data_IF_341277054412
#
_entry.id   IF_341277054412
#
_cell.length_a   1.000
_cell.length_b   1.000
_cell.length_c   1.000
_cell.angle_alpha   90.00
_cell.angle_beta   90.00
_cell.angle_gamma   90.00
#
_symmetry.space_group_name_H-M   'P 1'
#
loop_
_entity.id
_entity.type
_entity.pdbx_description
1 polymer ?
#
# COMPACT_ATOMS: atom_id res chain seq x y z
N UNK A 1 -14.07 -8.57 -42.76
CA UNK A 1 -14.89 -9.60 -41.81
C UNK A 1 -15.18 -8.67 -40.56
N UNK A 2 -15.99 -8.74 -40.54
CA UNK A 2 -16.95 -7.84 -39.00
C UNK A 2 -17.19 -9.04 -37.79
N UNK A 3 -16.58 -9.38 -37.04
CA UNK A 3 -16.63 -10.20 -35.77
C UNK A 3 -17.74 -9.82 -34.41
N UNK A 4 -18.52 -10.15 -34.17
CA UNK A 4 -19.59 -9.49 -33.20
C UNK A 4 -19.47 -10.16 -32.17
N UNK A 5 -18.90 -9.60 -31.12
CA UNK A 5 -18.75 -10.39 -29.40
C UNK A 5 -19.46 -10.22 -28.90
N UNK A 6 -20.63 -11.35 -27.94
CA UNK A 6 -21.55 -11.24 -27.09
C UNK A 6 -20.34 -11.57 -25.27
N UNK A 7 -20.55 -9.95 -24.96
CA UNK A 7 -19.95 -10.26 -23.66
C UNK A 7 -21.04 -11.35 -22.42
N UNK A 8 -20.67 -12.42 -21.77
CA UNK A 8 -21.66 -13.04 -20.86
C UNK A 8 -22.69 -12.37 -20.03
N UNK A 9 -23.35 -12.95 -19.66
CA UNK A 9 -24.36 -12.24 -18.43
C UNK A 9 -25.25 -11.36 -19.09
N UNK A 10 -26.61 -10.75 -18.14
CA UNK A 10 -27.57 -9.51 -18.68
C UNK A 10 -28.14 -8.61 -18.23
N UNK A 11 -28.30 -7.19 -18.61
CA UNK A 11 -28.45 -6.23 -18.12
C UNK A 11 -27.20 -6.31 -17.79
N UNK A 12 -27.13 -4.77 -16.79
CA UNK A 12 -25.92 -3.98 -16.29
C UNK A 12 -24.92 -4.62 -15.67
N UNK A 13 -25.13 -6.04 -15.45
CA UNK A 13 -24.27 -6.68 -15.30
C UNK A 13 -23.30 -7.70 -16.30
N UNK A 14 -23.32 -7.29 -17.79
CA UNK A 14 -22.63 -7.36 -18.93
C UNK A 14 -22.76 -5.91 -19.16
N UNK A 15 -22.83 -4.70 -19.05
CA UNK A 15 -22.10 -3.20 -19.38
C UNK A 15 -20.99 -3.36 -19.35
N UNK A 16 -20.15 -3.19 -20.33
CA UNK A 16 -18.56 -2.81 -20.73
C UNK A 16 -18.45 -1.06 -19.50
N UNK A 17 -17.30 -1.27 -19.12
CA UNK A 17 -16.87 -0.05 -18.35
C UNK A 17 -16.09 0.06 -19.24
N UNK A 18 -15.40 -0.01 -19.14
CA UNK A 18 -13.50 -0.24 -20.06
C UNK A 18 -13.68 -1.61 -21.34
N UNK A 19 -13.03 -0.80 -22.47
CA UNK A 19 -12.50 -1.84 -23.74
C UNK A 19 -10.85 -1.50 -23.33
N UNK A 20 -10.26 -2.41 -23.72
CA UNK A 20 -8.72 -1.64 -23.68
C UNK A 20 -8.41 -2.68 -24.66
N UNK A 21 -6.88 -2.73 -25.21
CA UNK A 21 -6.14 -3.42 -26.18
C UNK A 21 -4.82 -3.28 -26.47
N UNK A 22 -4.26 -4.15 -26.06
CA UNK A 22 -2.80 -4.28 -26.63
C UNK A 22 -2.43 -5.18 -27.67
N UNK A 23 -1.27 -5.30 -28.13
CA UNK A 23 -0.80 -6.17 -29.41
C UNK A 23 -1.25 -8.06 -29.36
N UNK A 24 -1.61 -8.26 -28.30
CA UNK A 24 -1.99 -10.00 -27.89
C UNK A 24 -3.58 -10.25 -27.89
N UNK A 25 -3.53 -8.79 -26.86
CA UNK A 25 -5.44 -9.35 -26.08
C UNK A 25 -5.74 -7.91 -26.29
N UNK A 26 -7.67 -8.31 -26.76
CA UNK A 26 -8.49 -7.61 -26.25
C UNK A 26 -9.03 -7.59 -24.74
N UNK A 27 -9.19 -6.50 -24.03
CA UNK A 27 -9.78 -6.89 -22.69
C UNK A 27 -11.40 -6.15 -22.17
N UNK A 28 -12.38 -6.40 -21.99
CA UNK A 28 -13.20 -5.94 -21.73
C UNK A 28 -13.74 -6.17 -19.75
N UNK A 29 -13.94 -4.59 -19.78
CA UNK A 29 -14.31 -4.80 -17.86
C UNK A 29 -15.62 -4.60 -17.72
N UNK A 30 -16.20 -4.96 -17.32
CA UNK A 30 -17.85 -4.99 -16.71
C UNK A 30 -17.90 -4.97 -15.14
N UNK A 31 -18.82 -4.39 -14.44
CA UNK A 31 -18.76 -4.12 -13.11
C UNK A 31 -18.56 -5.55 -12.06
N UNK A 32 -18.52 -6.62 -12.75
CA UNK A 32 -18.39 -7.97 -11.90
C UNK A 32 -17.18 -8.98 -12.95
N UNK A 33 -16.67 -8.50 -14.03
CA UNK A 33 -15.52 -9.73 -14.35
C UNK A 33 -14.61 -8.73 -15.43
N UNK A 34 -13.65 -9.60 -15.60
CA UNK A 34 -12.76 -9.18 -16.31
C UNK A 34 -12.89 -10.17 -17.61
N UNK A 35 -12.84 -10.02 -18.86
CA UNK A 35 -12.69 -11.21 -20.18
C UNK A 35 -12.04 -10.56 -20.79
N UNK A 36 -10.79 -11.71 -21.10
CA UNK A 36 -9.48 -11.41 -21.88
C UNK A 36 -10.35 -11.90 -23.17
N UNK A 37 -9.91 -11.28 -24.51
CA UNK A 37 -9.96 -12.25 -26.26
C UNK A 37 -8.57 -12.20 -26.94
N UNK A 38 -8.35 -13.01 -27.24
CA UNK A 38 -7.14 -13.23 -28.64
C UNK A 38 -7.33 -12.33 -29.46
N UNK A 39 -6.69 -11.53 -29.56
CA UNK A 39 -6.66 -10.09 -30.73
C UNK A 39 -7.03 -10.19 -32.02
N UNK A 40 -6.57 -11.63 -32.28
CA UNK A 40 -6.64 -12.31 -33.65
C UNK A 40 -7.38 -12.54 -34.38
N UNK A 41 -7.90 -13.96 -33.13
CA UNK A 41 -8.73 -15.19 -33.30
C UNK A 41 -10.03 -14.38 -32.59
N UNK A 42 -9.89 -13.78 -32.01
CA UNK A 42 -11.43 -13.20 -30.98
C UNK A 42 -11.84 -14.39 -30.15
N UNK A 43 -11.02 -15.20 -29.72
CA UNK A 43 -11.68 -16.00 -29.15
C UNK A 43 -11.03 -16.00 -27.64
N UNK A 44 -12.16 -15.88 -26.33
CA UNK A 44 -11.87 -15.97 -24.99
C UNK A 44 -10.91 -16.82 -24.73
N UNK A 45 -10.30 -15.74 -24.22
CA UNK A 45 -8.76 -16.62 -23.01
C UNK A 45 -8.68 -16.77 -22.19
N UNK A 46 -9.18 -15.85 -20.94
CA UNK A 46 -9.45 -15.83 -19.19
C UNK A 46 -10.63 -15.31 -18.93
N UNK A 47 -11.08 -15.63 -17.55
CA UNK A 47 -12.51 -14.94 -17.20
C UNK A 47 -12.22 -14.50 -16.01
N UNK A 48 -12.40 -13.49 -15.39
CA UNK A 48 -11.61 -12.98 -14.22
C UNK A 48 -12.99 -12.51 -13.58
N UNK A 49 -13.97 -13.67 -12.38
CA UNK A 49 -15.19 -13.44 -11.78
C UNK A 49 -14.81 -12.20 -10.67
N UNK A 50 -16.32 -11.60 -10.27
CA UNK A 50 -15.58 -10.94 -8.61
C UNK A 50 -14.24 -9.39 -8.74
N UNK A 51 -13.90 -9.33 -10.06
CA UNK A 51 -13.56 -8.05 -10.57
C UNK A 51 -13.95 -6.88 -10.08
N UNK A 52 -14.41 -6.06 -9.14
CA UNK A 52 -15.89 -4.74 -8.55
C UNK A 52 -15.13 -3.86 -9.64
N UNK A 53 -15.48 -3.85 -10.92
CA UNK A 53 -14.61 -2.86 -11.59
C UNK A 53 -14.80 -1.32 -11.10
N UNK A 54 -15.30 -0.83 -10.22
CA UNK A 54 -15.25 0.37 -10.54
C UNK A 54 -14.13 1.25 -9.85
N UNK A 55 -13.55 0.40 -10.04
CA UNK A 55 -11.39 0.26 -9.24
C UNK A 55 -10.85 0.51 -10.91
N UNK A 56 -10.06 1.46 -10.57
CA UNK A 56 -9.01 1.56 -11.89
C UNK A 56 -8.35 0.05 -12.43
N UNK A 57 -7.58 -0.12 -13.78
CA UNK A 57 -7.45 -0.83 -14.73
C UNK A 57 -6.33 0.05 -15.59
N UNK A 58 -5.32 -1.16 -15.77
CA UNK A 58 -4.16 -0.81 -16.48
C UNK A 58 -3.62 -2.00 -17.43
N UNK A 59 -3.81 -2.04 -19.02
CA UNK A 59 -3.16 -2.91 -19.58
C UNK A 59 -1.83 -2.16 -20.12
N UNK A 60 -0.90 -3.19 -19.74
CA UNK A 60 0.24 -3.03 -20.74
C UNK A 60 0.58 -4.02 -21.67
N UNK A 61 1.81 -3.98 -22.29
CA UNK A 61 2.02 -5.06 -23.38
C UNK A 61 2.27 -6.66 -22.79
N UNK A 62 2.22 -7.01 -21.64
CA UNK A 62 2.30 -8.35 -21.26
C UNK A 62 1.39 -7.80 -19.81
N UNK A 63 1.48 -7.25 -18.93
CA UNK A 63 0.60 -7.04 -17.63
C UNK A 63 -0.63 -6.57 -17.23
N UNK A 64 -1.66 -6.88 -16.64
CA UNK A 64 -2.44 -6.42 -16.74
C UNK A 64 -2.63 -6.29 -14.75
N UNK A 65 -2.59 -5.28 -14.45
CA UNK A 65 -2.79 -3.88 -13.02
C UNK A 65 -4.63 -3.69 -13.26
N UNK A 66 -4.75 -4.20 -11.80
CA UNK A 66 -6.00 -3.95 -11.54
C UNK A 66 -6.38 -3.36 -9.54
N UNK A 67 -7.54 -2.71 -9.47
CA UNK A 67 -6.98 -2.40 -8.13
C UNK A 67 -8.33 -3.56 -7.35
N UNK A 68 -7.75 -4.32 -6.53
CA UNK A 68 -8.09 -5.24 -5.91
C UNK A 68 -8.93 -4.93 -4.34
N UNK A 69 -10.03 -5.78 -3.88
CA UNK A 69 -10.67 -5.51 -2.69
C UNK A 69 -9.88 -6.08 -1.46
N UNK A 70 -9.24 -7.19 -1.75
CA UNK A 70 -8.28 -7.86 -0.52
C UNK A 70 -7.46 -8.89 -0.56
N UNK A 71 -6.72 -8.22 0.39
CA UNK A 71 -5.27 -8.43 0.06
C UNK A 71 -4.93 -10.06 0.74
N UNK A 72 -4.78 -10.38 -0.22
CA UNK A 72 -4.50 -12.16 -0.45
C UNK A 72 -2.87 -12.61 -0.18
N UNK A 73 -2.93 -12.87 1.05
CA UNK A 73 -1.27 -13.00 1.93
C UNK A 73 -0.36 -14.29 1.23
N UNK A 74 -1.11 -15.44 0.23
CA UNK A 74 -0.40 -16.14 -0.36
C UNK A 74 0.02 -15.92 -1.66
N UNK A 75 0.00 -14.88 -2.51
CA UNK A 75 0.27 -13.83 -3.54
C UNK A 75 1.07 -12.32 -2.98
N UNK A 76 1.39 -12.28 -1.37
CA UNK A 76 1.52 -10.95 -1.39
C UNK A 76 2.96 -10.59 -1.28
N UNK A 77 2.96 -9.99 -2.39
CA UNK A 77 4.79 -9.29 -2.80
C UNK A 77 4.98 -8.77 -1.95
N UNK A 78 6.40 -8.27 -1.79
CA UNK A 78 7.48 -7.19 -1.15
C UNK A 78 7.34 -5.80 -1.51
N UNK A 79 6.60 -6.00 -2.27
CA UNK A 79 5.88 -4.44 -3.04
C UNK A 79 4.66 -3.52 -2.05
N UNK A 80 5.01 -2.02 -2.17
CA UNK A 80 3.77 -1.77 -1.37
C UNK A 80 4.41 -0.89 -0.05
N UNK A 81 3.15 0.00 0.59
CA UNK A 81 3.20 0.02 1.75
C UNK A 81 2.85 -0.98 2.94
N UNK A 82 4.30 -1.46 3.83
CA UNK A 82 3.61 -1.74 4.90
C UNK A 82 3.10 -0.97 5.45
N UNK A 83 2.27 -1.07 6.52
CA UNK A 83 1.11 -0.45 6.94
C UNK A 83 1.44 0.58 8.12
N UNK A 84 2.88 1.05 8.26
CA UNK A 84 3.60 1.91 9.32
C UNK A 84 3.85 3.25 8.93
N UNK A 85 3.15 3.99 8.22
CA UNK A 85 2.81 5.15 7.14
C UNK A 85 2.69 5.90 8.54
N UNK A 86 2.16 5.92 9.14
CA UNK A 86 2.26 7.19 10.30
C UNK A 86 2.91 7.30 10.84
N UNK A 87 4.63 6.33 10.71
CA UNK A 87 5.44 6.86 11.00
C UNK A 87 6.45 7.48 10.06
N UNK A 88 6.36 7.05 8.92
CA UNK A 88 6.77 7.71 7.60
C UNK A 88 6.70 9.15 7.22
N UNK A 89 5.11 9.83 7.89
CA UNK A 89 5.23 10.98 7.54
C UNK A 89 5.07 11.72 8.82
N UNK A 90 5.19 10.92 10.03
CA UNK A 90 5.52 11.50 11.12
C UNK A 90 7.39 12.14 10.89
N UNK A 91 7.70 10.80 9.79
CA UNK A 91 9.65 11.29 9.69
C UNK A 91 10.21 12.46 9.34
N UNK A 92 8.97 13.03 8.15
CA UNK A 92 9.80 14.26 7.63
C UNK A 92 9.83 15.67 8.02
N UNK A 93 8.68 15.51 8.97
CA UNK A 93 8.50 17.14 10.24
C UNK A 93 9.44 16.57 11.26
N UNK A 94 9.38 15.38 11.51
CA UNK A 94 9.86 14.88 13.11
C UNK A 94 11.83 14.75 12.54
N UNK A 95 12.45 14.69 11.41
CA UNK A 95 13.77 14.92 11.47
C UNK A 95 13.92 16.54 11.31
N UNK A 96 13.23 17.15 11.01
CA UNK A 96 13.30 18.78 11.22
C UNK A 96 13.58 19.04 12.33
N UNK A 97 12.66 18.83 13.39
CA UNK A 97 12.59 19.18 14.53
C UNK A 97 13.72 18.26 15.28
N UNK A 98 14.16 17.14 15.14
CA UNK A 98 14.99 16.40 15.70
C UNK A 98 16.64 17.17 15.08
N UNK A 99 16.91 17.24 14.34
CA UNK A 99 17.90 18.37 13.61
C UNK A 99 17.69 20.08 13.92
N UNK A 100 16.67 20.26 14.33
CA UNK A 100 16.97 21.73 15.01
C UNK A 100 16.68 21.25 16.59
N UNK A 101 16.88 20.65 17.00
CA UNK A 101 16.96 20.46 18.75
C UNK A 101 18.19 19.83 18.52
N UNK A 102 19.39 19.29 17.61
CA UNK A 102 20.42 19.23 17.91
C UNK A 102 21.03 20.43 17.47
N UNK A 103 20.51 21.17 16.65
CA UNK A 103 21.08 22.79 16.28
C UNK A 103 21.24 23.41 17.67
N UNK A 104 19.93 23.38 18.36
CA UNK A 104 19.90 24.28 19.42
C UNK A 104 21.00 23.98 20.28
N UNK A 105 21.71 22.78 20.56
CA UNK A 105 22.04 21.29 21.23
C UNK A 105 23.93 22.42 21.16
N UNK A 106 24.37 22.32 19.75
CA UNK A 106 25.53 22.11 19.22
C UNK A 106 26.05 23.89 19.20
N UNK A 107 24.75 24.93 19.07
CA UNK A 107 25.02 26.53 19.52
C UNK A 107 24.81 26.76 21.23
N UNK A 108 24.38 26.23 22.09
CA UNK A 108 24.82 26.25 23.15
C UNK A 108 26.19 25.88 23.91
N UNK A 109 27.00 25.00 22.97
CA UNK A 109 28.37 24.12 23.23
C UNK A 109 28.75 24.92 22.71
N UNK A 110 29.23 26.14 21.18
CA UNK A 110 30.06 26.84 21.18
C UNK A 110 30.10 28.19 21.86
N UNK A 111 28.99 28.53 22.76
CA UNK A 111 28.91 30.01 23.38
C UNK A 111 29.56 29.46 24.83
N UNK A 112 29.99 28.12 25.00
CA UNK A 112 30.43 28.12 26.69
C UNK A 112 32.21 28.05 26.35
N UNK A 113 32.73 28.39 25.40
CA UNK A 113 34.49 28.25 25.12
C UNK A 113 35.31 29.51 25.07
N UNK A 114 34.54 30.91 25.68
CA UNK A 114 35.31 32.30 25.70
C UNK A 114 34.89 32.54 26.76
N UNK A 115 35.64 31.78 27.78
CA UNK A 115 35.84 32.50 29.00
C UNK A 115 36.91 31.69 29.79
N UNK A 116 37.84 31.90 29.45
CA UNK A 116 39.72 31.47 30.10
C UNK A 116 40.07 32.80 30.53
N UNK A 117 40.39 33.07 31.69
CA UNK A 117 40.84 33.70 32.31
C UNK A 117 40.84 34.62 33.83
N UNK A 118 40.28 34.53 34.67
CA UNK A 118 40.95 35.19 36.30
C UNK A 118 40.48 34.07 37.60
N UNK A 119 40.85 33.04 38.11
CA UNK A 119 41.70 33.48 39.30
C UNK A 119 41.15 33.82 40.70
N UNK A 120 41.72 33.10 41.24
CA UNK A 120 41.31 32.93 43.11
C UNK A 120 40.70 32.20 44.11
N UNK A 121 40.90 30.96 44.29
CA UNK A 121 41.09 30.68 45.99
C UNK A 121 40.26 31.02 46.94
N UNK A 122 39.05 30.21 47.66
CA UNK A 122 39.08 30.37 49.27
C UNK A 122 38.29 29.32 49.11
N UNK A 123 38.37 28.62 50.16
CA UNK A 123 37.60 28.16 51.21
C UNK A 123 36.03 28.50 51.98
N UNK A 124 35.47 27.85 52.42
CA UNK A 124 34.97 27.28 53.76
C UNK A 124 33.97 26.13 53.99
N UNK A 125 34.08 25.34 54.96
CA UNK A 125 33.10 24.29 55.46
C UNK A 125 31.98 25.09 56.20
N UNK A 126 30.86 24.26 56.06
CA UNK A 126 29.79 24.52 56.93
C UNK A 126 28.34 23.47 56.43
N UNK A 127 28.33 22.83 58.07
CA UNK A 127 27.04 21.95 57.79
C UNK A 127 25.98 22.90 57.27
N UNK A 128 25.00 22.20 56.79
CA UNK A 128 23.41 22.26 56.62
C UNK A 128 22.83 21.02 56.22
N UNK A 129 21.88 20.38 56.94
CA UNK A 129 20.81 19.36 56.89
C UNK A 129 19.60 19.83 56.09
N UNK A 130 19.41 19.48 54.75
CA UNK A 130 17.80 19.48 54.35
C UNK A 130 17.51 18.34 53.81
N UNK A 131 15.98 18.26 53.97
CA UNK A 131 15.32 16.32 54.06
C UNK A 131 14.77 16.34 52.08
N UNK A 132 14.53 15.06 52.03
CA UNK A 132 14.05 14.68 51.11
C UNK A 132 12.81 15.41 50.44
N UNK A 133 12.04 15.32 49.67
CA UNK A 133 11.28 14.06 49.12
C UNK A 133 11.14 12.92 48.07
N UNK A 134 10.90 12.25 48.99
CA UNK A 134 10.84 10.63 47.55
C UNK A 134 9.54 11.16 46.30
N UNK A 135 9.90 10.48 45.07
CA UNK A 135 8.90 9.98 44.43
C UNK A 135 9.15 9.14 43.74
N UNK A 136 8.93 7.95 44.10
CA UNK A 136 8.80 6.88 43.18
C UNK A 136 8.59 6.31 41.87
N UNK A 137 9.79 5.54 42.05
CA UNK A 137 9.72 4.59 40.55
C UNK A 137 8.32 3.78 40.64
N UNK A 138 7.74 3.64 38.99
CA UNK A 138 6.96 3.05 38.71
C UNK A 138 6.98 2.59 37.65
N UNK A 139 7.18 1.31 37.01
CA UNK A 139 6.90 0.06 37.63
C UNK A 139 6.45 -0.02 35.52
N UNK A 140 6.69 -1.02 34.89
CA UNK A 140 6.43 -1.44 33.67
C UNK A 140 5.04 -2.05 33.95
N UNK A 141 4.64 -2.08 32.18
CA UNK A 141 3.12 -2.39 32.13
C UNK A 141 3.64 -3.81 31.64
N UNK A 142 3.30 -4.68 31.87
CA UNK A 142 3.28 -6.41 32.05
C UNK A 142 1.98 -6.55 30.65
N UNK A 143 2.10 -6.53 29.82
CA UNK A 143 1.06 -6.67 29.05
C UNK A 143 0.92 -8.15 28.64
N UNK A 144 -0.42 -8.70 29.73
CA UNK A 144 -1.24 -9.86 29.69
C UNK A 144 -1.50 -10.71 27.66
N UNK A 145 -0.95 -11.36 27.34
CA UNK A 145 -1.37 -12.01 26.06
C UNK A 145 -2.13 -12.94 26.45
N UNK A 146 -3.06 -13.00 26.72
CA UNK A 146 -3.99 -14.25 26.44
C UNK A 146 -5.12 -14.29 25.82
N UNK A 147 -5.73 -14.04 24.38
CA UNK A 147 -6.74 -14.75 24.08
C UNK A 147 -6.43 -15.26 22.63
N UNK A 148 -6.52 -16.84 22.10
CA UNK A 148 -7.02 -17.20 21.03
C UNK A 148 -8.42 -17.33 20.83
N UNK A 149 -8.65 -16.23 19.83
CA UNK A 149 -9.88 -16.73 18.87
C UNK A 149 -9.92 -16.56 17.79
N UNK A 150 -9.70 -17.42 17.22
CA UNK A 150 -10.40 -17.74 15.09
C UNK A 150 -12.18 -17.37 15.36
N UNK A 151 -12.19 -16.78 14.82
CA UNK A 151 -14.05 -16.43 14.35
C UNK A 151 -13.72 -15.72 13.14
N UNK A 152 -13.93 -16.31 11.92
CA UNK A 152 -14.29 -16.43 10.71
C UNK A 152 -15.74 -15.85 11.19
N UNK A 153 -16.54 -14.64 11.04
CA UNK A 153 -17.17 -14.13 10.85
C UNK A 153 -17.50 -13.21 9.38
N UNK A 154 -17.46 -13.78 8.01
CA UNK A 154 -18.49 -13.16 7.39
C UNK A 154 -20.11 -12.52 8.23
N UNK A 155 -20.17 -10.94 8.08
CA UNK A 155 -20.84 -9.84 8.35
C UNK A 155 -21.43 -9.01 7.59
N UNK A 156 -22.50 -9.54 6.57
CA UNK A 156 -23.02 -8.30 5.82
C UNK A 156 -23.27 -7.07 6.98
N UNK A 157 -23.67 -5.59 6.13
CA UNK A 157 -23.53 -4.18 6.35
C UNK A 157 -24.09 -3.75 7.86
N UNK A 158 -23.14 -3.52 8.24
CA UNK A 158 -23.71 -2.11 9.46
C UNK A 158 -22.50 -0.94 9.66
N UNK A 159 -22.36 0.01 9.21
CA UNK A 159 -21.72 1.50 9.97
C UNK A 159 -20.53 1.42 10.39
N UNK A 160 -19.47 1.18 10.16
CA UNK A 160 -18.29 1.71 10.05
C UNK A 160 -17.27 1.57 9.10
N UNK A 161 -17.14 2.50 8.51
CA UNK A 161 -15.93 2.76 7.35
C UNK A 161 -14.75 2.05 7.76
N UNK A 162 -14.96 1.29 7.52
CA UNK A 162 -13.61 0.44 7.23
C UNK A 162 -12.93 0.67 6.50
N UNK A 163 -11.71 1.16 6.52
CA UNK A 163 -11.02 2.51 5.06
C UNK A 163 -10.31 1.17 4.46
N UNK A 164 -11.25 1.56 3.56
CA UNK A 164 -10.77 0.16 2.11
C UNK A 164 -9.12 0.84 2.07
N UNK A 165 -8.32 0.41 2.11
CA UNK A 165 -7.06 -0.01 1.40
C UNK A 165 -6.87 -0.09 0.16
N UNK A 166 -5.81 0.39 -0.47
CA UNK A 166 -5.56 0.28 -2.01
C UNK A 166 -4.57 -1.09 -2.31
N UNK A 167 -5.17 -1.97 -2.99
CA UNK A 167 -4.32 -2.83 -3.15
C UNK A 167 -4.34 -3.11 -4.80
N UNK A 168 -3.45 -3.64 -5.24
CA UNK A 168 -3.13 -3.98 -6.41
C UNK A 168 -2.69 -5.07 -7.05
N UNK A 169 -3.10 -5.62 -7.93
CA UNK A 169 -3.36 -6.90 -8.33
C UNK A 169 -2.28 -7.30 -9.77
N UNK A 170 -1.27 -7.39 -10.11
CA UNK A 170 -0.48 -7.56 -11.14
C UNK A 170 -0.93 -8.95 -11.91
N UNK A 171 -1.23 -9.33 -12.78
CA UNK A 171 -1.27 -10.44 -13.57
C UNK A 171 -0.23 -10.81 -15.24
N UNK A 172 0.03 -11.68 -15.16
CA UNK A 172 0.80 -11.83 -16.81
C UNK A 172 -0.43 -12.55 -17.67
N UNK A 173 -0.81 -11.85 -18.63
CA UNK A 173 -1.71 -12.34 -19.64
C UNK A 173 -0.95 -13.28 -20.45
N UNK A 174 0.21 -13.37 -20.89
CA UNK A 174 0.73 -13.83 -21.63
C UNK A 174 0.70 -15.93 -20.65
N UNK A 175 0.97 -16.08 -19.44
CA UNK A 175 0.55 -17.06 -18.57
C UNK A 175 -0.44 -17.73 -18.64
N UNK A 176 -2.03 -16.80 -17.81
CA UNK A 176 -2.81 -16.37 -18.23
C UNK A 176 -3.48 -17.16 -19.27
N UNK A 177 -2.96 -16.99 -20.08
CA UNK A 177 -3.62 -17.63 -21.49
C UNK A 177 -3.53 -19.12 -21.87
N UNK A 178 -3.05 -19.60 -20.80
CA UNK A 178 -2.19 -21.33 -20.84
C UNK A 178 -3.00 -21.99 -19.42
N UNK A 179 -3.69 -21.03 -18.19
CA UNK A 179 -4.12 -21.80 -17.20
C UNK A 179 -5.11 -21.79 -17.41
N UNK A 180 -5.86 -22.35 -16.43
CA UNK A 180 -7.54 -22.36 -15.87
C UNK A 180 -7.61 -21.10 -15.02
N UNK A 181 -8.60 -20.33 -14.68
CA UNK A 181 -8.35 -19.22 -13.70
C UNK A 181 -8.48 -19.83 -12.20
N UNK A 182 -8.88 -21.24 -11.84
CA UNK A 182 -9.00 -22.10 -11.01
C UNK A 182 -7.41 -22.85 -10.90
N UNK A 183 -6.72 -22.34 -11.73
CA UNK A 183 -5.51 -23.26 -11.37
C UNK A 183 -5.06 -22.82 -9.61
N UNK A 184 -4.91 -23.95 -8.60
CA UNK A 184 -4.64 -23.14 -7.35
C UNK A 184 -3.44 -22.99 -7.19
N UNK A 185 -2.52 -22.89 -8.02
CA UNK A 185 -1.48 -22.23 -8.04
C UNK A 185 -1.26 -20.78 -7.70
N UNK A 186 -2.21 -20.32 -9.07
CA UNK A 186 -2.68 -19.31 -9.76
C UNK A 186 -0.92 -18.29 -10.28
N UNK A 187 -0.09 -19.38 -11.02
CA UNK A 187 1.30 -18.88 -10.75
C UNK A 187 1.24 -17.71 -12.62
N UNK A 188 0.13 -17.46 -12.70
CA UNK A 188 0.10 -15.99 -13.62
C UNK A 188 -0.24 -15.11 -12.58
N UNK A 189 -0.82 -15.05 -11.19
CA UNK A 189 -0.14 -13.49 -10.55
C UNK A 189 1.33 -13.38 -10.24
N UNK A 190 1.74 -11.64 -10.88
CA UNK A 190 2.78 -11.90 -10.21
C UNK A 190 3.10 -10.61 -9.37
N UNK A 191 2.37 -9.97 -8.76
CA UNK A 191 2.43 -9.18 -7.57
C UNK A 191 1.03 -9.12 -7.02
N UNK A 192 1.07 -8.92 -5.91
CA UNK A 192 -0.12 -8.19 -5.09
C UNK A 192 0.49 -7.65 -3.75
N UNK A 193 0.07 -6.39 -3.87
CA UNK A 193 0.64 -5.97 -3.08
C UNK A 193 -0.41 -4.75 -2.32
N UNK A 194 -0.11 -4.53 -1.54
CA UNK A 194 -1.18 -2.84 -0.60
C UNK A 194 -0.34 -1.63 -1.42
N UNK A 195 -0.97 -1.01 -1.83
CA UNK A 195 -0.05 0.28 -2.55
C UNK A 195 -0.44 1.56 -2.06
N UNK A 196 -2.01 1.60 -1.30
CA UNK A 196 -2.22 2.50 -0.38
C UNK A 196 -2.78 2.44 0.86
N UNK A 197 -2.76 3.31 1.57
CA UNK A 197 -3.64 3.53 2.96
C UNK A 197 -5.51 3.52 2.55
N UNK A 198 -5.76 4.08 1.54
CA UNK A 198 -7.04 4.33 0.89
C UNK A 198 -7.24 3.28 -0.40
N UNK A 199 -8.28 3.21 -0.65
CA UNK A 199 -8.58 2.61 -1.98
C UNK A 199 -7.92 3.40 -3.52
N UNK A 200 -7.44 2.62 -4.26
CA UNK A 200 -6.85 3.24 -5.74
C UNK A 200 -7.99 4.00 -6.34
N UNK A 201 -7.05 5.33 -6.79
CA UNK A 201 -7.76 6.31 -7.85
C UNK A 201 -7.93 6.48 -8.71
N UNK A 202 -6.18 5.76 -9.25
CA UNK A 202 -5.92 5.87 -10.50
C UNK A 202 -4.27 4.66 -10.35
N UNK A 203 -4.21 4.61 -11.60
CA UNK A 203 -3.37 3.41 -11.65
C UNK A 203 -2.95 3.13 -12.99
N UNK A 204 -1.66 3.52 -13.93
CA UNK A 204 -1.05 3.58 -15.07
C UNK A 204 0.09 2.57 -15.49
N UNK A 205 0.30 2.17 -16.63
CA UNK A 205 1.75 1.41 -16.52
C UNK A 205 2.43 3.24 -17.25
N UNK A 206 3.33 2.83 -17.56
CA UNK A 206 4.51 3.73 -18.74
C UNK A 206 4.54 2.82 -20.09
N UNK A 207 4.47 3.49 -20.94
CA UNK A 207 4.64 2.77 -22.12
C UNK A 207 5.67 1.68 -22.36
N UNK A 208 6.55 1.60 -21.51
CA UNK A 208 7.29 -0.07 -22.23
C UNK A 208 6.79 -0.90 -21.00
N UNK A 209 5.57 -0.75 -19.70
CA UNK A 209 4.94 -1.62 -18.76
C UNK A 209 5.95 -1.83 -17.78
N UNK A 210 7.38 -1.14 -17.90
CA UNK A 210 8.07 -1.69 -16.54
C UNK A 210 7.62 -0.78 -15.04
N UNK A 211 7.27 0.40 -15.16
CA UNK A 211 6.76 1.43 -13.87
C UNK A 211 5.21 0.83 -13.90
N UNK A 212 4.66 1.47 -12.85
CA UNK A 212 3.44 0.96 -12.26
C UNK A 212 3.21 2.21 -11.67
N UNK A 213 2.50 3.12 -11.93
CA UNK A 213 2.25 4.36 -10.95
C UNK A 213 0.70 4.16 -10.97
N UNK A 214 0.70 4.07 -9.01
CA UNK A 214 -0.50 4.27 -8.31
C UNK A 214 -0.93 5.30 -7.64
N UNK A 215 -1.83 6.08 -7.67
CA UNK A 215 -2.39 7.04 -6.67
C UNK A 215 -3.81 6.21 -5.97
N UNK A 216 -4.07 6.93 -4.88
CA UNK A 216 -5.21 7.09 -3.81
C UNK A 216 -6.43 7.99 -4.62
N UNK A 217 -7.56 7.55 -3.67
CA UNK A 217 -8.69 8.39 -4.13
C UNK A 217 -8.58 9.94 -3.82
N UNK A 218 -7.55 10.27 -2.54
CA UNK A 218 -7.16 11.60 -2.73
C UNK A 218 -6.34 12.34 -3.68
N UNK A 219 -6.14 11.92 -4.45
CA UNK A 219 -4.68 12.28 -5.32
C UNK A 219 -3.67 13.21 -4.55
N UNK A 220 -3.26 13.11 -3.38
CA UNK A 220 -2.45 13.72 -2.71
C UNK A 220 -0.78 12.86 -2.80
N UNK A 221 -0.98 11.72 -3.08
CA UNK A 221 0.39 10.50 -3.05
C UNK A 221 0.49 9.47 -4.35
N UNK A 222 1.74 9.68 -4.75
CA UNK A 222 1.88 8.73 -5.97
C UNK A 222 2.83 7.51 -5.87
N UNK A 223 2.93 6.44 -5.75
CA UNK A 223 3.57 5.51 -5.74
C UNK A 223 3.84 5.01 -7.07
N UNK A 224 5.56 5.08 -7.34
CA UNK A 224 6.10 4.43 -8.34
C UNK A 224 6.61 3.28 -8.53
N UNK A 225 6.26 1.89 -8.95
CA UNK A 225 6.80 0.25 -9.01
C UNK A 225 7.06 0.25 -9.95
N UNK A 226 8.61 -0.92 -10.22
CA UNK A 226 9.45 -1.77 -10.90
C UNK A 226 8.60 -2.48 -10.85
N UNK A 227 8.18 -3.25 -11.84
CA UNK A 227 7.71 -4.73 -11.81
C UNK A 227 8.42 -5.48 -12.84
N UNK A 228 9.22 -6.51 -12.23
CA UNK A 228 9.76 -7.64 -12.86
C UNK A 228 9.48 -8.70 -13.61
#
# INVERSE_FOLDING_TARGET
MIKVINLPGVGLQAEPILIESNSSVLICATHTFIIGYDIIKFDEKFFLSNVYSSLPLALSTRWLAFADYRLHLIHQSSGGINGNIAEQYASYTGAVLNAAKSLSKSVVKIGESVLGYSGQQMNNSSNFNDKLPVTKQASSPTINNNSNANSSRHRLGSGKDEAQAGIVTIIDTIKLFGSTVHDERQNWIIAHFQAHNESIGYLQFNPSGHLLVTCDTSGHYFNVLEIQ
#
